data_IF_721988140512
#
_entry.id   IF_721988140512
#
_cell.length_a   1.000
_cell.length_b   1.000
_cell.length_c   1.000
_cell.angle_alpha   90.00
_cell.angle_beta   90.00
_cell.angle_gamma   90.00
#
_symmetry.space_group_name_H-M   'P 1'
#
loop_
_entity.id
_entity.type
_entity.pdbx_description
1 polymer ?
#
# COMPACT_ATOMS: atom_id res chain seq x y z
N UNK A 1 22.52 -21.26 -2.18
CA UNK A 1 23.04 -20.95 -0.54
C UNK A 1 22.32 -19.64 -0.83
N UNK A 2 21.35 -19.24 -0.08
CA UNK A 2 20.84 -18.10 0.41
C UNK A 2 21.87 -17.65 1.24
N UNK A 3 22.38 -16.18 1.40
CA UNK A 3 23.02 -15.75 2.66
C UNK A 3 22.38 -15.59 3.26
N UNK A 4 22.24 -15.93 4.66
CA UNK A 4 22.19 -15.71 5.78
C UNK A 4 22.41 -14.20 6.31
N UNK A 5 20.61 -13.64 5.76
CA UNK A 5 20.64 -12.38 5.99
C UNK A 5 20.56 -11.96 7.69
N UNK A 6 21.87 -11.54 7.85
CA UNK A 6 21.95 -11.44 9.23
C UNK A 6 22.08 -10.14 9.87
N UNK A 7 20.96 -10.17 10.64
CA UNK A 7 20.25 -8.65 11.06
C UNK A 7 21.42 -8.26 12.32
N UNK A 8 21.95 -7.21 12.08
CA UNK A 8 22.88 -6.72 13.00
C UNK A 8 22.60 -5.81 14.19
N UNK A 9 21.40 -5.76 13.98
CA UNK A 9 20.84 -4.36 14.98
C UNK A 9 20.18 -5.54 15.93
N UNK A 10 20.83 -5.12 17.45
CA UNK A 10 19.82 -5.74 18.25
C UNK A 10 18.45 -5.10 18.31
N UNK A 11 17.08 -6.43 18.97
CA UNK A 11 15.94 -6.28 18.87
C UNK A 11 15.47 -4.87 20.21
N UNK A 12 15.01 -4.02 19.68
CA UNK A 12 14.30 -2.90 20.74
C UNK A 12 14.34 -3.44 21.99
N UNK A 13 14.50 -3.15 23.38
CA UNK A 13 14.63 -2.92 24.22
C UNK A 13 12.90 -2.48 24.65
N UNK A 14 12.37 -3.27 25.63
CA UNK A 14 11.17 -3.15 25.91
C UNK A 14 10.73 -1.57 26.31
N UNK A 15 11.97 -0.59 26.64
CA UNK A 15 11.86 0.67 27.33
C UNK A 15 11.74 1.33 26.05
N UNK A 16 12.91 1.15 25.11
CA UNK A 16 12.65 2.23 23.97
C UNK A 16 11.41 1.61 22.80
N UNK A 17 10.86 0.48 22.63
CA UNK A 17 9.49 0.28 22.44
C UNK A 17 8.91 1.23 23.02
N UNK A 18 8.17 1.34 24.70
CA UNK A 18 7.17 2.03 25.18
C UNK A 18 7.61 3.86 24.59
N UNK A 19 8.94 4.07 24.82
CA UNK A 19 9.11 5.41 24.74
C UNK A 19 9.20 5.89 22.62
N UNK A 20 9.04 4.78 21.93
CA UNK A 20 8.64 5.39 20.86
C UNK A 20 7.46 4.92 19.88
N UNK A 21 6.84 4.00 20.59
CA UNK A 21 5.40 3.81 19.86
C UNK A 21 3.89 4.93 21.65
N UNK A 22 3.71 6.18 21.06
CA UNK A 22 2.89 6.49 21.44
C UNK A 22 1.31 5.41 21.81
N UNK A 23 1.01 4.27 21.66
CA UNK A 23 0.05 4.13 21.66
C UNK A 23 0.07 2.73 22.61
N UNK A 24 1.41 1.91 22.68
CA UNK A 24 1.81 0.91 23.74
C UNK A 24 2.13 1.64 24.83
N UNK A 25 1.99 0.99 25.79
CA UNK A 25 1.89 1.16 27.56
C UNK A 25 2.03 0.59 28.62
N UNK A 26 2.63 0.74 29.70
CA UNK A 26 2.74 -0.38 30.67
C UNK A 26 2.04 -0.25 31.91
N UNK A 27 1.15 -0.59 31.95
CA UNK A 27 0.11 -0.74 33.13
C UNK A 27 0.57 -1.76 34.48
N UNK A 28 0.83 -1.32 35.55
CA UNK A 28 1.13 -2.15 36.92
C UNK A 28 0.49 -3.05 37.03
N UNK A 29 -0.89 -3.50 36.42
CA UNK A 29 -2.08 -4.14 37.53
C UNK A 29 -1.57 -5.28 35.69
N UNK A 30 -2.42 -4.49 34.58
CA UNK A 30 -2.38 -5.25 33.57
C UNK A 30 -1.39 -5.96 32.19
N UNK A 31 -0.01 -5.07 32.90
CA UNK A 31 0.50 -5.48 32.01
C UNK A 31 0.95 -4.57 30.44
N UNK A 32 1.03 -5.30 29.12
CA UNK A 32 1.55 -4.58 28.27
C UNK A 32 0.28 -4.46 27.61
N UNK A 33 -0.08 -3.10 27.32
CA UNK A 33 -0.73 -2.33 26.69
C UNK A 33 -1.09 -1.65 25.02
N UNK A 34 -1.90 -2.20 24.61
CA UNK A 34 -1.99 -1.08 23.23
C UNK A 34 -3.58 -0.72 23.06
N UNK A 35 -3.33 0.07 22.48
CA UNK A 35 -4.89 1.14 22.49
C UNK A 35 -5.76 1.14 23.54
N UNK A 36 -5.06 1.40 24.60
CA UNK A 36 -5.66 1.20 26.41
C UNK A 36 -6.14 -0.29 26.27
N UNK A 37 -5.77 -1.55 25.38
CA UNK A 37 -6.21 -2.90 25.48
C UNK A 37 -4.81 -4.00 26.45
N UNK A 38 -5.35 -4.10 27.24
CA UNK A 38 -4.22 -5.54 27.64
C UNK A 38 -3.64 -6.47 27.00
N UNK A 39 -2.91 -6.42 26.21
CA UNK A 39 -2.09 -7.48 25.05
C UNK A 39 -1.89 -9.04 26.20
N UNK A 40 -2.36 -9.58 27.39
CA UNK A 40 -2.13 -10.79 27.58
C UNK A 40 -3.79 -11.36 27.68
N UNK A 41 -4.26 -10.12 27.90
CA UNK A 41 -6.20 -10.65 27.73
C UNK A 41 -6.33 -10.91 26.35
N UNK A 42 -5.79 -10.37 24.98
CA UNK A 42 -5.48 -10.53 24.21
C UNK A 42 -5.33 -11.68 23.48
N UNK A 43 -4.19 -12.09 24.48
CA UNK A 43 -3.73 -13.88 24.16
C UNK A 43 -4.17 -14.84 24.96
N UNK A 44 -5.06 -14.48 26.20
CA UNK A 44 -5.79 -15.37 26.69
C UNK A 44 -7.06 -15.83 26.13
N UNK A 45 -7.59 -14.80 25.30
CA UNK A 45 -8.83 -14.84 24.50
C UNK A 45 -8.46 -15.67 23.16
N UNK A 46 -7.34 -15.28 22.33
CA UNK A 46 -7.53 -15.81 20.75
C UNK A 46 -6.03 -16.88 20.93
N UNK A 47 -5.37 -16.87 22.17
CA UNK A 47 -4.24 -18.10 21.75
C UNK A 47 -3.07 -16.97 21.17
N UNK A 48 -1.92 -17.56 20.96
CA UNK A 48 -0.48 -17.74 20.74
C UNK A 48 0.18 -18.41 19.59
N UNK A 49 0.95 -18.38 18.53
CA UNK A 49 1.45 -16.42 18.26
C UNK A 49 0.04 -15.71 18.02
N UNK A 50 -0.26 -14.80 18.14
CA UNK A 50 -1.34 -13.70 17.82
C UNK A 50 -0.42 -12.43 17.07
N UNK A 51 -1.51 -11.31 16.22
CA UNK A 51 -0.65 -10.30 15.65
C UNK A 51 -1.35 -9.33 16.11
N UNK A 52 -1.11 -8.08 16.53
CA UNK A 52 -2.37 -7.41 17.15
C UNK A 52 -1.73 -5.94 16.37
N UNK A 53 -3.06 -4.82 15.88
CA UNK A 53 -2.81 -3.97 15.24
C UNK A 53 -3.27 -3.09 15.76
N UNK A 54 -2.25 -1.55 16.24
CA UNK A 54 -3.22 -0.62 16.43
C UNK A 54 -3.90 0.14 15.80
N UNK A 55 -5.00 0.21 15.78
CA UNK A 55 -6.07 1.20 15.49
C UNK A 55 -5.87 2.24 14.93
N UNK A 56 -5.79 3.42 16.19
CA UNK A 56 -4.86 4.77 16.61
C UNK A 56 -3.59 4.93 16.17
N UNK A 57 -2.64 4.11 15.86
CA UNK A 57 -1.59 4.15 15.04
C UNK A 57 -2.11 4.62 13.77
N UNK A 58 -2.36 3.65 13.24
CA UNK A 58 -2.96 3.82 11.70
C UNK A 58 -4.15 4.73 11.35
N UNK A 59 -4.61 5.49 11.97
CA UNK A 59 -5.57 6.74 12.01
C UNK A 59 -4.69 7.91 12.17
N UNK A 60 -3.94 7.67 13.40
CA UNK A 60 -2.38 9.16 13.48
C UNK A 60 -1.57 9.54 12.25
N UNK A 61 -1.08 8.24 11.81
CA UNK A 61 -0.43 8.19 10.48
C UNK A 61 -0.99 8.57 9.18
N UNK A 62 -2.37 8.06 9.25
CA UNK A 62 -2.62 8.69 8.07
C UNK A 62 -3.31 10.14 8.06
N UNK A 63 -3.81 10.63 9.48
CA UNK A 63 -4.13 12.23 9.61
C UNK A 63 -2.53 12.44 9.09
N UNK A 64 -1.54 12.60 9.35
CA UNK A 64 -0.16 12.89 9.52
C UNK A 64 0.15 13.55 8.14
N UNK A 65 -0.10 12.50 7.12
CA UNK A 65 0.13 11.96 6.23
C UNK A 65 -1.04 13.60 5.41
N UNK A 66 -2.30 13.12 5.28
CA UNK A 66 -3.61 13.99 4.47
C UNK A 66 -2.84 15.43 5.63
N UNK A 67 -2.41 15.81 7.08
CA UNK A 67 -2.18 17.52 7.02
C UNK A 67 -0.98 17.57 6.32
N UNK A 68 0.26 16.77 5.96
CA UNK A 68 1.57 17.37 5.53
C UNK A 68 1.00 17.43 3.48
N UNK A 69 0.09 17.12 3.29
CA UNK A 69 -0.25 17.50 1.77
C UNK A 69 -0.76 18.53 1.82
N UNK A 70 -1.82 19.24 2.51
CA UNK A 70 -2.66 20.16 3.05
C UNK A 70 -1.98 21.24 3.33
N UNK A 71 -0.35 20.93 4.55
CA UNK A 71 0.15 21.88 4.54
C UNK A 71 1.10 22.78 3.32
N UNK A 72 1.17 21.40 2.76
CA UNK A 72 2.01 21.45 1.32
C UNK A 72 1.20 22.58 -0.01
N UNK A 73 0.07 22.09 0.60
CA UNK A 73 -0.81 23.27 -0.38
C UNK A 73 -1.68 22.26 -1.40
N UNK A 74 -1.73 21.32 -1.26
CA UNK A 74 -1.82 19.94 -2.22
C UNK A 74 -3.26 19.16 -2.30
N UNK A 75 -3.36 19.27 -3.35
CA UNK A 75 -5.23 18.92 -3.50
C UNK A 75 -5.33 17.05 -3.68
N UNK A 76 -4.35 16.32 -2.45
CA UNK A 76 -3.98 15.15 -2.78
C UNK A 76 -5.02 14.02 -2.39
N UNK A 77 -5.14 13.11 -3.27
CA UNK A 77 -5.90 11.78 -3.25
C UNK A 77 -4.97 10.70 -3.16
N UNK A 78 -5.23 10.24 -1.30
CA UNK A 78 -3.66 9.23 -0.61
C UNK A 78 -4.56 7.50 -1.33
N UNK A 79 -3.86 6.99 -1.59
CA UNK A 79 -3.97 5.75 -2.15
C UNK A 79 -2.90 4.66 -1.31
N UNK A 80 -3.31 3.73 -0.34
CA UNK A 80 -2.64 2.64 0.53
C UNK A 80 -1.89 1.48 -0.59
N UNK A 81 -0.59 1.10 -0.72
CA UNK A 81 -0.41 0.49 -1.26
C UNK A 81 -0.94 -0.78 -0.65
N UNK A 82 -1.88 -1.77 -1.24
CA UNK A 82 -2.36 -2.74 -0.45
C UNK A 82 -1.35 -4.56 -0.16
N UNK A 83 -0.54 -4.40 -0.49
CA UNK A 83 0.67 -4.85 -0.94
C UNK A 83 1.21 -4.97 0.76
N UNK A 84 1.27 -3.77 1.41
CA UNK A 84 1.50 -3.91 2.52
C UNK A 84 1.39 -4.15 3.28
N UNK A 85 -0.39 -4.80 4.08
CA UNK A 85 -0.90 -5.34 4.81
C UNK A 85 -2.16 -5.67 3.90
N UNK A 86 -2.97 -6.30 3.48
CA UNK A 86 -4.02 -6.52 2.62
C UNK A 86 -5.36 -7.23 4.09
N UNK A 87 -5.03 -7.33 5.03
CA UNK A 87 -5.98 -7.71 6.32
C UNK A 87 -7.42 -6.87 5.92
N UNK A 88 -8.32 -7.34 5.84
CA UNK A 88 -9.64 -6.49 5.41
C UNK A 88 -9.68 -5.42 6.44
N UNK A 89 -9.46 -5.71 8.25
CA UNK A 89 -9.53 -4.63 9.18
C UNK A 89 -8.68 -3.34 8.81
N UNK A 90 -7.64 -3.23 8.33
CA UNK A 90 -6.89 -2.19 8.06
C UNK A 90 -7.50 -1.86 6.34
N UNK A 91 -8.05 -2.46 5.82
CA UNK A 91 -8.93 -1.75 4.57
C UNK A 91 -10.06 -0.53 4.96
N UNK A 92 -10.55 -1.61 5.79
CA UNK A 92 -12.06 -0.98 6.44
C UNK A 92 -11.25 0.13 6.78
N UNK A 93 -10.71 0.37 8.38
CA UNK A 93 -10.07 1.44 8.45
C UNK A 93 -9.54 2.91 7.24
N UNK A 94 -8.68 2.48 6.15
CA UNK A 94 -8.84 3.21 5.26
C UNK A 94 -9.58 3.75 4.56
N UNK A 95 -10.78 2.87 4.30
CA UNK A 95 -12.19 3.45 4.15
C UNK A 95 -12.46 4.21 5.04
N UNK A 96 -13.10 3.95 6.21
CA UNK A 96 -13.21 5.11 7.24
C UNK A 96 -12.80 6.61 6.84
N UNK A 97 -11.10 6.34 6.79
CA UNK A 97 -10.54 7.42 6.94
C UNK A 97 -10.31 8.16 5.41
N UNK A 98 -11.21 7.65 4.55
CA UNK A 98 -11.54 8.23 3.18
C UNK A 98 -10.22 7.64 2.06
N UNK A 99 -8.98 7.10 2.89
CA UNK A 99 -8.09 6.88 1.97
C UNK A 99 -8.43 5.59 0.48
N UNK A 100 -8.00 5.97 -0.52
CA UNK A 100 -8.30 4.79 -1.53
C UNK A 100 -7.23 3.23 -1.39
N UNK A 101 -7.06 2.85 -1.94
CA UNK A 101 -6.16 1.56 -2.40
C UNK A 101 -5.35 2.07 -3.90
N UNK A 102 -4.22 1.61 -3.63
CA UNK A 102 -3.20 1.37 -4.78
C UNK A 102 -2.91 -0.24 -4.57
N UNK A 103 -3.10 -0.97 -5.89
CA UNK A 103 -3.41 -3.02 -5.64
C UNK A 103 -2.44 -3.07 -6.82
N UNK A 104 -2.37 -4.01 -6.81
CA UNK A 104 -1.05 -4.85 -7.70
C UNK A 104 -1.47 -6.12 -8.44
N UNK A 105 -2.81 -6.51 -7.72
CA UNK A 105 -3.82 -7.55 -8.51
C UNK A 105 -5.70 -7.53 -8.82
N UNK A 106 -5.83 -8.63 -8.88
CA UNK A 106 -7.53 -8.91 -8.72
C UNK A 106 -7.53 -9.17 -7.67
N UNK A 107 -7.01 -10.00 -6.77
CA UNK A 107 -7.20 -10.49 -5.49
C UNK A 107 -7.14 -9.59 -4.46
N UNK A 108 -6.03 -8.07 -4.75
CA UNK A 108 -6.25 -7.42 -3.53
C UNK A 108 -7.60 -6.38 -4.42
N UNK A 109 -7.72 -6.13 -5.81
CA UNK A 109 -8.91 -4.89 -5.77
C UNK A 109 -10.16 -6.03 -5.30
N UNK A 110 -10.86 -7.71 -4.95
CA UNK A 110 -11.56 -8.16 -4.55
C UNK A 110 -11.54 -7.97 -2.85
N UNK A 111 -10.20 -7.54 -2.45
CA UNK A 111 -9.80 -7.55 -0.68
C UNK A 111 -10.85 -5.75 -0.47
N UNK A 112 -10.19 -4.82 -1.67
CA UNK A 112 -10.15 -3.60 -1.38
C UNK A 112 -11.93 -3.37 -1.58
N UNK A 113 -12.70 -4.10 -2.60
CA UNK A 113 -13.67 -4.05 -2.69
C UNK A 113 -14.80 -4.84 -1.43
N UNK A 114 -14.40 -5.33 -0.95
CA UNK A 114 -14.94 -6.35 0.23
C UNK A 114 -15.07 -5.84 1.40
N UNK A 115 -13.99 -4.95 1.59
CA UNK A 115 -13.37 -3.64 2.82
C UNK A 115 -14.24 -2.29 2.54
N UNK A 116 -15.25 -1.92 1.43
CA UNK A 116 -16.02 -1.07 0.99
C UNK A 116 -15.38 -0.30 0.37
N UNK A 117 -13.99 0.16 -0.02
CA UNK A 117 -13.36 1.14 -0.99
C UNK A 117 -14.47 1.35 -2.03
N UNK A 118 -14.31 2.27 -2.25
CA UNK A 118 -15.18 2.60 -3.70
C UNK A 118 -14.31 2.71 -4.97
N UNK A 119 -14.95 1.87 -5.89
CA UNK A 119 -13.92 1.23 -7.14
C UNK A 119 -13.57 2.70 -7.77
N UNK A 120 -13.72 4.09 -7.96
CA UNK A 120 -13.49 5.48 -8.08
C UNK A 120 -11.96 5.51 -7.62
N UNK A 121 -12.09 5.24 -5.89
CA UNK A 121 -10.93 5.18 -5.49
C UNK A 121 -9.73 3.96 -5.12
N UNK A 122 -9.88 3.15 -6.13
CA UNK A 122 -8.77 2.12 -6.64
C UNK A 122 -7.76 2.83 -8.00
N UNK A 123 -6.71 2.55 -7.48
CA UNK A 123 -6.03 2.58 -8.33
C UNK A 123 -5.09 1.52 -8.72
N UNK A 124 -4.67 1.07 -9.88
CA UNK A 124 -3.99 -0.28 -10.45
C UNK A 124 -2.87 -0.19 -11.03
N UNK A 125 -1.96 -0.92 -10.28
CA UNK A 125 -0.29 -0.77 -10.50
C UNK A 125 0.22 -2.00 -10.45
N UNK A 126 1.54 -2.10 -11.04
CA UNK A 126 2.35 -2.88 -10.98
C UNK A 126 1.96 -3.69 -12.42
N UNK A 127 3.46 -4.29 -13.06
CA UNK A 127 3.71 -4.80 -14.17
C UNK A 127 2.87 -6.27 -13.80
N UNK A 128 2.57 -7.06 -15.45
CA UNK A 128 1.94 -7.94 -15.63
C UNK A 128 0.70 -8.41 -15.45
N UNK A 129 -0.24 -7.50 -15.38
CA UNK A 129 -1.71 -7.09 -14.89
C UNK A 129 -2.20 -8.19 -16.05
N UNK A 130 -3.14 -9.14 -15.96
CA UNK A 130 -3.67 -10.14 -17.18
C UNK A 130 -4.86 -9.71 -17.62
N UNK A 131 -5.15 -9.76 -18.93
CA UNK A 131 -6.32 -9.26 -19.37
C UNK A 131 -7.91 -9.30 -18.96
N UNK A 132 -7.88 -10.28 -18.17
CA UNK A 132 -8.74 -10.28 -17.02
C UNK A 132 -8.97 -9.57 -15.99
N UNK A 133 -7.83 -9.17 -15.54
CA UNK A 133 -7.45 -8.38 -14.17
C UNK A 133 -7.75 -7.26 -15.01
N UNK A 134 -7.71 -6.37 -16.15
CA UNK A 134 -8.36 -5.10 -16.58
C UNK A 134 -9.34 -5.27 -17.32
N UNK A 135 -10.00 -6.38 -17.79
CA UNK A 135 -11.27 -6.48 -18.19
C UNK A 135 -12.41 -6.28 -16.83
N UNK A 136 -11.81 -7.03 -15.96
CA UNK A 136 -13.01 -6.68 -14.51
C UNK A 136 -12.57 -5.24 -14.12
N UNK A 137 -11.62 -4.78 -14.09
CA UNK A 137 -11.37 -3.73 -13.01
C UNK A 137 -11.56 -2.28 -13.70
N UNK A 138 -11.63 -2.32 -15.42
CA UNK A 138 -12.50 -1.57 -16.28
C UNK A 138 -13.98 -1.92 -16.43
N UNK A 139 -14.04 -2.88 -15.79
CA UNK A 139 -15.86 -3.19 -15.89
C UNK A 139 -16.56 -2.42 -14.40
N UNK A 140 -15.73 -2.47 -13.66
CA UNK A 140 -16.02 -1.82 -12.18
C UNK A 140 -15.86 -0.42 -12.43
N UNK A 141 -15.34 0.43 -13.39
CA UNK A 141 -14.87 1.74 -13.49
C UNK A 141 -13.81 1.79 -12.16
N UNK A 142 -12.70 1.21 -12.07
CA UNK A 142 -11.62 1.66 -11.30
C UNK A 142 -11.25 3.27 -11.37
N UNK A 143 -11.03 3.72 -10.26
CA UNK A 143 -10.38 5.51 -10.67
C UNK A 143 -9.09 5.35 -11.85
N UNK A 144 -8.33 4.34 -11.78
CA UNK A 144 -7.32 4.83 -12.33
C UNK A 144 -6.72 3.34 -12.82
N UNK A 145 -5.94 2.84 -14.48
CA UNK A 145 -5.04 2.26 -14.43
C UNK A 145 -3.39 3.06 -14.52
N UNK A 146 -2.12 2.50 -13.82
CA UNK A 146 -1.05 2.94 -14.13
C UNK A 146 -0.24 2.28 -14.82
N UNK A 147 -0.06 2.30 -16.29
CA UNK A 147 0.56 1.88 -17.08
C UNK A 147 1.91 1.95 -17.52
N UNK A 148 2.50 0.59 -17.75
CA UNK A 148 3.74 0.58 -17.54
C UNK A 148 4.11 0.24 -18.91
N UNK A 149 4.02 0.16 -19.88
CA UNK A 149 4.30 -0.07 -20.95
C UNK A 149 3.76 0.26 -22.33
N UNK A 150 3.56 0.79 -23.45
CA UNK A 150 3.23 0.88 -24.82
C UNK A 150 2.76 -0.07 -24.82
N UNK A 151 2.74 -1.47 -24.46
CA UNK A 151 1.79 -2.65 -25.13
C UNK A 151 1.05 -2.78 -24.28
N UNK A 152 0.76 -2.26 -23.02
CA UNK A 152 0.30 -2.98 -21.70
C UNK A 152 -1.22 -1.44 -22.38
N UNK A 153 -0.98 -0.33 -22.99
CA UNK A 153 -1.74 1.14 -23.13
C UNK A 153 -2.69 0.34 -24.24
N UNK A 154 -2.07 -0.21 -25.28
CA UNK A 154 -2.86 -1.17 -26.11
C UNK A 154 -4.29 -2.23 -26.06
N UNK A 155 -3.35 -3.34 -24.74
CA UNK A 155 -4.17 -3.86 -24.53
C UNK A 155 -5.90 -3.31 -23.43
N UNK A 156 -5.08 -2.28 -22.63
CA UNK A 156 -6.19 -1.39 -22.08
C UNK A 156 -6.82 -0.92 -23.21
N UNK A 157 -6.66 -0.35 -24.21
CA UNK A 157 -7.52 0.54 -25.33
C UNK A 157 -8.71 -0.26 -25.87
N UNK A 158 -8.15 -1.74 -26.26
CA UNK A 158 -8.41 -2.65 -26.89
C UNK A 158 -9.61 -3.59 -25.99
N UNK A 159 -9.51 -3.70 -24.77
CA UNK A 159 -10.63 -3.99 -23.75
C UNK A 159 -11.74 -3.08 -23.70
N UNK A 160 -10.74 -1.76 -23.12
CA UNK A 160 -12.33 -0.74 -23.00
C UNK A 160 -13.26 -0.40 -24.05
N UNK A 161 -12.26 0.04 -25.10
CA UNK A 161 -13.50 -0.06 -26.51
C UNK A 161 -14.77 -1.65 -26.50
N UNK A 162 -13.69 -2.87 -26.80
CA UNK A 162 -15.06 -4.03 -26.32
C UNK A 162 -15.74 -4.10 -25.52
N UNK A 163 -15.29 -3.46 -24.24
CA UNK A 163 -16.88 -3.35 -23.42
C UNK A 163 -17.24 -1.48 -23.35
N UNK A 164 -17.08 -1.14 -24.63
CA UNK A 164 -17.98 0.15 -24.81
C UNK A 164 -17.77 1.23 -23.60
N UNK A 165 -16.71 0.94 -22.66
CA UNK A 165 -16.05 2.12 -21.44
C UNK A 165 -14.90 2.99 -21.83
N UNK A 166 -14.65 3.76 -20.97
CA UNK A 166 -13.52 4.55 -20.96
C UNK A 166 -12.71 4.22 -19.85
N UNK A 167 -11.19 3.88 -20.01
CA UNK A 167 -10.47 3.96 -18.58
C UNK A 167 -9.45 5.10 -18.60
N UNK A 168 -9.36 5.17 -17.29
CA UNK A 168 -8.65 6.33 -17.06
C UNK A 168 -7.16 5.86 -16.77
N UNK A 169 -6.24 6.28 -17.45
CA UNK A 169 -4.97 5.79 -16.85
C UNK A 169 -4.05 6.82 -16.79
N UNK A 170 -2.71 6.41 -16.58
CA UNK A 170 -1.45 7.03 -16.14
C UNK A 170 -0.44 6.38 -16.86
N UNK A 171 0.43 7.27 -16.99
CA UNK A 171 1.66 6.54 -17.74
C UNK A 171 2.63 6.52 -16.50
N UNK A 172 3.87 5.29 -15.93
CA UNK A 172 4.38 5.42 -15.53
C UNK A 172 6.44 5.95 -15.61
N UNK A 173 6.35 6.70 -15.60
CA UNK A 173 7.72 7.61 -16.27
C UNK A 173 9.06 7.65 -14.84
N UNK A 174 9.86 6.99 -15.52
CA UNK A 174 11.29 6.59 -14.59
C UNK A 174 11.98 8.24 -15.22
N UNK A 175 12.33 8.85 -13.92
CA UNK A 175 12.67 10.45 -13.55
C UNK A 175 13.74 10.27 -14.23
N UNK A 176 14.46 10.86 -15.22
CA UNK A 176 16.24 10.99 -15.75
C UNK A 176 17.00 11.78 -14.49
N UNK A 177 17.08 11.60 -13.70
CA UNK A 177 17.31 12.48 -11.82
C UNK A 177 19.30 11.63 -12.07
N UNK A 178 19.73 12.66 -12.62
CA UNK A 178 21.59 12.49 -12.55
C UNK A 178 21.70 12.84 -11.16
N UNK A 179 22.40 11.46 -11.19
CA UNK A 179 22.02 11.05 -9.25
C UNK A 179 23.82 11.26 -8.89
N UNK A 180 24.00 12.43 -8.56
CA UNK A 180 25.20 12.95 -8.12
C UNK A 180 25.68 12.56 -6.52
N UNK A 181 24.85 12.39 -6.11
CA UNK A 181 24.43 12.22 -4.77
C UNK A 181 23.98 11.01 -3.37
N UNK A 182 23.42 10.19 -4.76
CA UNK A 182 22.44 8.93 -4.29
C UNK A 182 22.55 7.77 -4.68
N UNK A 183 23.67 6.76 -4.39
CA UNK A 183 24.01 5.34 -4.78
C UNK A 183 22.61 4.71 -4.23
N UNK A 184 21.97 5.12 -3.59
CA UNK A 184 20.73 4.31 -3.29
C UNK A 184 19.67 4.01 -3.89
N UNK A 185 19.01 5.05 -4.76
CA UNK A 185 18.15 5.37 -5.61
C UNK A 185 18.38 5.38 -6.84
N UNK A 186 19.76 4.43 -7.30
CA UNK A 186 20.21 3.80 -8.35
C UNK A 186 20.33 2.74 -8.39
N UNK A 187 18.44 2.00 -8.41
CA UNK A 187 17.93 0.53 -8.43
C UNK A 187 17.26 0.97 -10.32
N UNK A 188 17.17 1.66 -10.51
CA UNK A 188 16.89 2.80 -11.77
C UNK A 188 17.69 2.63 -12.91
N UNK A 189 19.04 2.37 -13.25
CA UNK A 189 20.25 2.39 -14.19
C UNK A 189 20.11 0.87 -15.11
N UNK A 190 19.55 1.52 -16.76
CA UNK A 190 19.96 0.86 -17.42
C UNK A 190 20.28 -0.73 -17.76
N UNK A 191 19.14 -1.32 -16.82
CA UNK A 191 19.22 -3.12 -17.11
C UNK A 191 18.00 -3.92 -16.78
N UNK A 192 17.08 -3.17 -16.47
CA UNK A 192 15.94 -3.72 -16.32
C UNK A 192 14.81 -3.16 -17.72
N UNK A 193 14.89 -3.71 -18.92
CA UNK A 193 13.35 -3.10 -20.07
C UNK A 193 14.24 -2.51 -21.06
N UNK A 194 14.20 -3.58 -22.33
CA UNK A 194 14.52 -3.19 -23.54
C UNK A 194 15.94 -2.25 -24.55
N UNK A 195 16.70 -2.47 -24.93
CA UNK A 195 17.77 -1.48 -25.91
C UNK A 195 16.74 -1.56 -27.37
N UNK A 196 16.41 -0.47 -27.25
CA UNK A 196 16.08 -0.22 -28.46
C UNK A 196 17.15 0.92 -29.34
N UNK A 197 17.79 0.59 -29.89
CA UNK A 197 18.93 1.67 -30.66
C UNK A 197 18.34 1.98 -32.23
N UNK A 198 17.88 3.44 -32.30
CA UNK A 198 18.21 3.85 -33.68
C UNK A 198 19.42 4.10 -33.50
#
# INVERSE_FOLDING_TARGET
>A
MADDVTFHDPDPSVAELLASRPYLEMDPLCGLMLDGVALNAIADKVGTPCWVLSGDTLRARMHRMRQAMQDAGLNASIHYAVKANDHLAVLSLLREEGFGADIVSGGELARALKAGIPASHIVFSGVGKSDAELEHAIDLGIGQINVESAEELDIISGIASRLGKDATITLRVNPDVDAKTHAKITTGTGRQQVRHSL
#
